data_IF_899666141756
#
_entry.id   IF_899666141756
#
_cell.length_a   1.000
_cell.length_b   1.000
_cell.length_c   1.000
_cell.angle_alpha   90.00
_cell.angle_beta   90.00
_cell.angle_gamma   90.00
#
_symmetry.space_group_name_H-M   'P 1'
#
loop_
_entity.id
_entity.type
_entity.pdbx_description
1 polymer ?
#
# COMPACT_ATOMS: atom_id res chain seq x y z
N UNK A 1 17.44 -4.99 5.70
CA UNK A 1 18.55 -4.41 6.47
C UNK A 1 18.15 -4.88 8.12
N UNK A 2 19.35 -4.54 8.74
CA UNK A 2 19.58 -4.78 10.07
C UNK A 2 19.80 -3.03 10.63
N UNK A 3 19.32 -2.93 11.41
CA UNK A 3 19.61 -1.59 11.76
C UNK A 3 20.17 -1.37 13.55
N UNK A 4 21.21 -1.33 13.94
CA UNK A 4 22.06 -0.76 14.92
C UNK A 4 21.85 0.69 15.92
N UNK A 5 21.13 0.46 17.06
CA UNK A 5 20.96 1.56 17.85
C UNK A 5 22.26 1.86 18.47
N UNK A 6 22.72 2.83 18.35
CA UNK A 6 24.07 3.17 19.07
C UNK A 6 23.44 2.81 20.91
N UNK A 7 24.70 2.53 21.83
CA UNK A 7 24.51 2.04 23.41
C UNK A 7 23.65 1.32 23.57
N UNK A 8 23.71 0.15 23.04
CA UNK A 8 22.88 -0.99 23.40
C UNK A 8 22.87 -1.60 22.48
N UNK A 9 22.61 -2.73 22.49
CA UNK A 9 22.45 -4.58 21.70
C UNK A 9 20.95 -4.74 21.30
N UNK A 10 20.43 -3.02 20.73
CA UNK A 10 19.41 -3.23 20.28
C UNK A 10 19.23 -3.42 18.70
N UNK A 11 18.63 -4.50 18.12
CA UNK A 11 18.92 -4.70 16.77
C UNK A 11 16.97 -4.35 16.22
N UNK A 12 17.43 -3.39 15.41
CA UNK A 12 16.11 -3.69 14.23
C UNK A 12 16.32 -4.34 13.13
N UNK A 13 15.60 -5.32 13.17
CA UNK A 13 15.54 -5.90 11.61
C UNK A 13 14.64 -5.39 11.02
N UNK A 14 14.55 -4.88 9.79
CA UNK A 14 13.67 -5.24 8.60
C UNK A 14 14.09 -5.94 7.22
N UNK A 15 13.10 -6.69 7.19
CA UNK A 15 13.37 -7.84 5.75
C UNK A 15 12.78 -7.38 4.98
N UNK A 16 13.05 -7.26 4.13
CA UNK A 16 12.52 -6.43 2.41
C UNK A 16 12.86 -7.76 1.29
N UNK A 17 11.08 -8.14 1.23
CA UNK A 17 10.91 -9.01 0.44
C UNK A 17 10.60 -8.42 -1.09
N UNK A 18 11.14 -8.89 -1.77
CA UNK A 18 11.21 -8.32 -3.43
C UNK A 18 10.71 -9.25 -3.96
N UNK A 19 9.33 -9.00 -5.31
CA UNK A 19 8.85 -9.99 -6.01
C UNK A 19 8.78 -8.96 -7.64
N UNK A 20 9.17 -9.41 -8.84
CA UNK A 20 8.66 -8.36 -9.72
C UNK A 20 7.29 -8.48 -10.42
N UNK A 21 6.99 -9.69 -10.55
CA UNK A 21 5.32 -9.08 -10.76
C UNK A 21 4.69 -10.39 -10.36
N UNK A 22 3.85 -10.32 -9.73
CA UNK A 22 2.92 -11.66 -9.09
C UNK A 22 1.74 -10.94 -8.89
N UNK A 23 0.87 -12.29 -8.60
CA UNK A 23 -0.68 -12.08 -9.10
C UNK A 23 -1.38 -11.37 -7.48
N UNK A 24 -2.36 -10.58 -7.64
CA UNK A 24 -2.97 -10.09 -6.37
C UNK A 24 -2.74 -10.77 -5.66
N UNK A 25 -3.64 -12.07 -5.73
CA UNK A 25 -4.17 -13.41 -4.98
C UNK A 25 -3.05 -13.82 -4.45
N UNK A 26 -1.98 -13.71 -4.90
CA UNK A 26 -1.31 -14.99 -4.19
C UNK A 26 -0.46 -14.19 -3.40
N UNK A 27 -0.25 -12.58 -3.61
CA UNK A 27 0.41 -11.93 -2.61
C UNK A 27 -0.40 -11.47 -1.88
N UNK A 28 -1.76 -11.39 -1.81
CA UNK A 28 -2.95 -12.01 -0.34
C UNK A 28 -2.64 -12.68 0.53
N UNK A 29 -2.55 -13.52 -0.65
CA UNK A 29 -2.50 -14.83 0.68
C UNK A 29 -1.62 -14.88 1.24
N UNK A 30 0.15 -14.45 0.52
CA UNK A 30 1.29 -14.30 1.32
C UNK A 30 1.54 -13.23 2.50
N UNK A 31 0.62 -12.30 2.68
CA UNK A 31 0.39 -11.47 3.13
C UNK A 31 -0.32 -11.79 4.35
N UNK A 32 -1.15 -12.24 3.93
CA UNK A 32 -2.09 -13.00 5.84
C UNK A 32 -1.45 -13.98 6.36
N UNK A 33 -0.28 -14.54 5.79
CA UNK A 33 0.99 -15.82 6.37
C UNK A 33 1.27 -14.53 6.95
N UNK A 34 2.16 -13.70 6.57
CA UNK A 34 3.16 -12.76 7.28
C UNK A 34 2.55 -12.14 8.10
N UNK A 35 1.45 -11.19 8.07
CA UNK A 35 0.86 -11.02 9.26
C UNK A 35 0.58 -11.63 10.50
N UNK A 36 0.34 -13.13 10.39
CA UNK A 36 0.14 -13.96 11.11
C UNK A 36 1.65 -14.14 12.36
N UNK A 37 2.68 -14.45 11.42
CA UNK A 37 4.23 -15.00 11.80
C UNK A 37 4.46 -13.23 12.15
N UNK A 38 4.37 -12.45 11.71
CA UNK A 38 4.65 -11.37 12.37
C UNK A 38 4.15 -10.73 13.75
N UNK A 39 2.69 -11.35 14.32
CA UNK A 39 2.15 -11.09 15.07
C UNK A 39 2.57 -11.97 16.31
N UNK A 40 2.93 -13.12 16.41
CA UNK A 40 3.38 -14.50 16.74
C UNK A 40 5.12 -13.96 17.28
N UNK A 41 5.73 -13.11 16.45
CA UNK A 41 7.21 -12.75 16.92
C UNK A 41 8.00 -13.74 15.77
N UNK A 42 7.88 -14.24 15.07
CA UNK A 42 8.32 -15.30 14.05
C UNK A 42 9.17 -14.63 13.42
N UNK A 43 9.08 -13.88 12.75
CA UNK A 43 9.54 -12.75 11.41
C UNK A 43 9.49 -11.42 12.29
N UNK A 44 10.37 -10.28 11.90
CA UNK A 44 10.59 -8.77 12.10
C UNK A 44 10.04 -8.20 10.68
N UNK A 45 9.88 -6.90 11.15
CA UNK A 45 8.87 -6.36 10.53
C UNK A 45 9.48 -6.66 8.99
N UNK A 46 8.34 -6.34 7.91
CA UNK A 46 8.33 -7.08 6.76
C UNK A 46 8.36 -6.14 5.40
N UNK A 47 9.08 -5.64 4.50
CA UNK A 47 8.05 -4.91 3.48
C UNK A 47 7.93 -5.70 2.29
N UNK A 48 7.00 -5.99 1.77
CA UNK A 48 6.93 -6.52 -0.08
C UNK A 48 6.75 -5.67 -1.02
N UNK A 49 7.62 -5.64 -1.86
CA UNK A 49 7.85 -4.62 -2.76
C UNK A 49 7.68 -5.71 -3.76
N UNK A 50 6.40 -5.17 -5.18
CA UNK A 50 6.02 -5.87 -5.98
C UNK A 50 5.49 -4.73 -7.42
N UNK A 51 4.97 -5.69 -7.99
CA UNK A 51 3.73 -5.23 -9.46
C UNK A 51 3.05 -6.44 -9.26
N UNK A 52 1.93 -5.73 -9.62
CA UNK A 52 0.79 -6.87 -10.18
C UNK A 52 0.68 -6.93 -11.67
N UNK A 53 -0.48 -7.88 -12.53
CA UNK A 53 -0.61 -7.83 -13.41
C UNK A 53 -2.14 -7.27 -13.60
N UNK A 54 -2.37 -6.40 -14.10
CA UNK A 54 -3.82 -5.35 -14.00
C UNK A 54 -4.66 -6.10 -13.32
N UNK A 55 -5.53 -5.10 -11.99
CA UNK A 55 -6.20 -5.63 -11.64
C UNK A 55 -6.74 -4.66 -10.92
N UNK A 56 -8.13 -4.74 -10.66
CA UNK A 56 -8.95 -3.46 -9.68
C UNK A 56 -9.57 -4.04 -8.33
N UNK A 57 -8.50 -3.37 -7.39
CA UNK A 57 -8.86 -3.86 -5.74
C UNK A 57 -10.80 -3.11 -5.51
N UNK A 58 -10.93 -3.49 -4.80
CA UNK A 58 -12.39 -3.01 -4.22
C UNK A 58 -11.98 -3.28 -2.94
N UNK A 59 -12.10 -2.07 -2.10
CA UNK A 59 -11.98 -2.39 -0.35
C UNK A 59 -14.30 -1.92 -0.10
N UNK A 60 -14.27 -1.95 0.96
CA UNK A 60 -15.27 -2.71 1.58
C UNK A 60 -16.60 -1.46 1.69
N UNK A 61 -16.22 -0.20 1.34
CA UNK A 61 -17.38 0.71 0.90
C UNK A 61 -17.53 1.25 -0.89
N UNK A 62 -16.34 0.67 -1.34
CA UNK A 62 -16.56 0.78 -2.57
C UNK A 62 -17.43 -0.70 -2.84
N UNK A 63 -17.60 -1.97 -2.59
CA UNK A 63 -18.51 -2.92 -2.78
C UNK A 63 -19.92 -2.92 -2.21
N UNK A 64 -20.09 -1.62 -1.04
CA UNK A 64 -20.92 -1.63 -0.31
C UNK A 64 -21.81 -0.63 -1.16
N UNK A 65 -21.15 0.24 -2.28
CA UNK A 65 -21.66 1.36 -2.53
C UNK A 65 -22.09 0.44 -4.59
N UNK A 66 -21.94 -0.80 -4.41
CA UNK A 66 -22.40 -1.19 -6.08
C UNK A 66 -21.31 -1.70 -6.84
N UNK A 67 -19.79 -1.20 -6.34
CA UNK A 67 -18.64 -0.93 -7.42
C UNK A 67 -18.56 -2.50 -8.77
N UNK A 68 -19.00 -3.46 -8.27
CA UNK A 68 -19.33 -4.69 -8.47
C UNK A 68 -19.78 -4.88 -10.19
N UNK A 69 -21.04 -3.45 -10.19
CA UNK A 69 -21.95 -3.45 -11.22
C UNK A 69 -21.82 -2.84 -12.13
N UNK A 70 -20.39 -1.68 -11.98
CA UNK A 70 -20.09 -0.75 -12.85
C UNK A 70 -20.23 -1.03 -13.63
N UNK A 71 -20.25 -1.01 -14.80
CA UNK A 71 -19.96 -1.41 -16.07
C UNK A 71 -18.45 -0.92 -17.19
N UNK A 72 -17.97 0.31 -16.35
CA UNK A 72 -16.94 0.21 -16.14
C UNK A 72 -15.47 -0.06 -15.59
N UNK A 73 -15.88 -1.55 -14.96
CA UNK A 73 -14.94 -2.81 -13.96
C UNK A 73 -15.09 -3.77 -15.25
N UNK A 74 -16.06 -3.75 -16.46
CA UNK A 74 -16.46 -4.72 -17.10
C UNK A 74 -15.07 -5.28 -17.73
N UNK A 75 -14.32 -4.29 -18.57
CA UNK A 75 -12.90 -4.87 -18.83
C UNK A 75 -11.59 -5.28 -17.68
N UNK A 76 -11.70 -5.31 -16.17
CA UNK A 76 -11.11 -5.42 -15.85
C UNK A 76 -11.48 -6.43 -14.95
N UNK A 77 -10.16 -7.52 -14.40
CA UNK A 77 -10.48 -8.40 -13.69
C UNK A 77 -10.38 -7.53 -12.18
N UNK A 78 -11.11 -7.92 -10.97
CA UNK A 78 -11.44 -7.63 -10.02
C UNK A 78 -11.32 -8.45 -8.82
N UNK A 79 -10.77 -7.77 -7.17
CA UNK A 79 -11.04 -8.78 -6.65
C UNK A 79 -11.61 -7.57 -5.02
N UNK A 80 -12.09 -7.97 -4.16
CA UNK A 80 -12.70 -7.27 -3.10
C UNK A 80 -11.70 -7.61 -2.51
N UNK A 81 -11.72 -6.89 -1.46
CA UNK A 81 -10.10 -6.88 -0.33
C UNK A 81 -10.99 -5.97 1.00
N UNK A 82 -10.12 -6.17 1.69
CA UNK A 82 -10.51 -5.99 3.44
C UNK A 82 -10.18 -4.28 3.58
N UNK A 83 -8.82 -4.39 3.20
CA UNK A 83 -8.19 -2.73 3.26
C UNK A 83 -8.99 -1.17 3.38
N UNK A 84 -8.58 -0.37 3.93
CA UNK A 84 -9.44 0.95 3.88
C UNK A 84 -9.38 1.55 2.38
N UNK A 85 -10.24 2.65 2.57
CA UNK A 85 -10.58 2.99 0.95
C UNK A 85 -11.70 2.67 0.01
N UNK A 86 -11.29 2.74 -1.25
CA UNK A 86 -12.65 2.51 -2.04
C UNK A 86 -12.19 1.82 -3.39
N UNK A 87 -11.73 2.10 -4.39
CA UNK A 87 -11.39 0.90 -5.68
C UNK A 87 -9.96 1.71 -5.98
N UNK A 88 -9.13 0.88 -6.38
CA UNK A 88 -7.80 0.98 -6.75
C UNK A 88 -7.36 0.04 -7.94
N UNK A 89 -6.78 0.90 -8.57
CA UNK A 89 -6.33 -0.17 -10.16
C UNK A 89 -4.50 -0.39 -9.33
N UNK A 90 -4.11 -1.68 -9.86
CA UNK A 90 -2.76 -1.79 -9.65
C UNK A 90 -2.53 -2.85 -11.01
N UNK A 91 -1.13 -2.05 -12.01
CA UNK A 91 -0.78 -2.70 -12.89
C UNK A 91 0.58 -2.52 -13.44
N UNK A 92 0.69 -3.12 -14.10
CA UNK A 92 2.71 -3.03 -14.60
C UNK A 92 2.79 -1.45 -14.45
N UNK A 93 4.28 -0.88 -14.26
CA UNK A 93 4.84 0.10 -14.05
C UNK A 93 3.99 0.97 -12.65
N UNK A 94 3.49 -0.23 -11.73
CA UNK A 94 2.97 0.85 -10.56
C UNK A 94 4.18 -0.17 -9.35
N UNK A 95 4.46 0.85 -8.91
CA UNK A 95 4.94 -0.18 -7.48
C UNK A 95 4.49 -0.52 -6.70
N UNK A 96 4.46 -1.38 -5.55
CA UNK A 96 3.38 -1.67 -4.74
C UNK A 96 4.12 -1.83 -3.38
N UNK A 97 3.78 -1.40 -2.19
CA UNK A 97 4.26 -1.83 -1.57
C UNK A 97 3.84 -2.09 -0.34
N UNK A 98 3.46 -3.46 0.44
CA UNK A 98 2.88 -3.79 1.36
C UNK A 98 4.03 -3.85 2.94
N UNK A 99 3.78 -2.80 3.85
CA UNK A 99 4.72 -2.72 4.89
C UNK A 99 3.56 -3.76 6.12
N UNK A 100 4.64 -5.07 6.14
CA UNK A 100 3.87 -5.81 7.60
C UNK A 100 4.45 -5.52 9.08
N UNK A 101 4.11 -4.69 9.16
CA UNK A 101 4.75 -3.85 10.70
C UNK A 101 3.86 -3.75 11.57
N UNK A 102 4.74 -4.46 13.08
CA UNK A 102 3.81 -4.05 14.00
C UNK A 102 4.27 -2.71 14.76
N UNK A 103 2.90 -2.38 14.54
CA UNK A 103 3.00 -0.05 14.52
C UNK A 103 3.08 -0.68 16.44
N UNK A 104 3.98 0.50 16.88
CA UNK A 104 4.28 0.54 18.77
C UNK A 104 3.25 0.87 19.39
N UNK A 105 2.97 0.79 20.68
CA UNK A 105 2.26 1.64 21.65
C UNK A 105 2.00 3.46 21.26
N UNK A 106 3.20 3.83 20.69
CA UNK A 106 2.67 5.30 21.06
C UNK A 106 2.01 6.09 19.25
N UNK A 107 2.67 5.18 18.01
CA UNK A 107 2.33 4.80 16.67
C UNK A 107 0.68 3.98 16.65
N UNK A 108 0.27 3.78 17.27
CA UNK A 108 -1.13 3.20 17.21
C UNK A 108 -2.47 3.88 16.95
N UNK A 109 -2.17 4.72 15.83
CA UNK A 109 -3.19 5.52 15.17
C UNK A 109 -3.41 5.18 13.81
N UNK A 110 -4.81 4.84 12.87
CA UNK A 110 -4.29 4.66 11.35
C UNK A 110 -4.15 5.99 10.81
N UNK A 111 -4.45 6.96 11.34
CA UNK A 111 -4.34 8.59 10.52
C UNK A 111 -2.88 8.68 10.89
N UNK A 112 -2.17 8.47 11.90
CA UNK A 112 -0.82 8.51 12.27
C UNK A 112 -0.08 7.88 11.28
N UNK A 113 -0.27 6.73 10.98
CA UNK A 113 0.41 5.59 10.04
C UNK A 113 0.34 5.72 8.97
N UNK A 114 -0.80 6.35 8.35
CA UNK A 114 -0.98 6.76 7.30
C UNK A 114 -0.13 7.98 6.45
N UNK A 115 -0.18 9.09 7.49
CA UNK A 115 0.78 10.07 7.67
C UNK A 115 2.20 9.57 7.49
N UNK A 116 2.56 8.90 8.09
CA UNK A 116 3.99 8.50 8.64
C UNK A 116 4.32 7.81 6.95
N UNK A 117 3.51 6.83 6.65
CA UNK A 117 3.92 6.54 4.69
C UNK A 117 4.01 7.83 3.94
N UNK A 118 2.87 8.35 4.14
CA UNK A 118 3.12 9.39 2.71
C UNK A 118 4.21 10.69 3.09
N UNK A 119 4.81 10.66 4.33
CA UNK A 119 6.15 11.08 4.52
C UNK A 119 7.50 10.22 3.71
N UNK A 120 6.96 9.14 4.25
CA UNK A 120 8.26 8.11 3.72
C UNK A 120 8.19 8.29 1.79
N UNK A 121 7.21 8.51 1.06
CA UNK A 121 6.88 8.20 -0.26
C UNK A 121 7.30 10.01 -0.49
N UNK A 122 6.61 10.30 0.04
CA UNK A 122 7.16 12.07 -0.22
C UNK A 122 9.03 12.23 0.18
N UNK A 123 9.35 11.94 0.79
CA UNK A 123 10.90 12.01 0.93
C UNK A 123 11.86 10.92 -0.28
N UNK A 124 11.26 9.91 -0.45
CA UNK A 124 11.59 8.80 -1.61
C UNK A 124 11.73 10.04 -2.91
N UNK A 125 10.70 10.09 -3.31
CA UNK A 125 10.26 11.60 -3.93
C UNK A 125 11.37 12.48 -4.38
N UNK A 126 11.29 13.34 -3.15
CA UNK A 126 12.39 14.38 -2.61
C UNK A 126 13.90 13.53 -3.10
N UNK A 127 14.14 12.52 -2.73
CA UNK A 127 15.56 12.33 -3.56
C UNK A 127 15.63 11.96 -4.85
N UNK A 128 14.88 12.12 -5.80
CA UNK A 128 14.74 11.63 -7.08
C UNK A 128 14.56 13.04 -7.51
N UNK A 129 14.16 13.94 -6.51
CA UNK A 129 14.00 15.43 -7.23
C UNK A 129 12.46 15.83 -7.46
N UNK A 130 11.84 14.98 -7.26
CA UNK A 130 10.32 15.41 -7.30
C UNK A 130 9.48 15.64 -5.86
N UNK A 131 8.92 16.73 -6.16
CA UNK A 131 7.87 17.21 -5.21
C UNK A 131 6.90 17.22 -5.08
N UNK A 132 6.50 15.78 -4.52
CA UNK A 132 4.83 15.53 -4.12
C UNK A 132 4.24 15.94 -2.60
N UNK A 133 3.34 16.23 -2.74
CA UNK A 133 2.60 17.09 -1.64
C UNK A 133 1.41 16.08 -1.12
N UNK A 134 1.25 16.62 0.04
CA UNK A 134 -0.45 15.86 0.79
C UNK A 134 -1.46 16.53 0.52
N UNK A 135 -2.51 16.36 0.68
CA UNK A 135 -4.01 16.63 0.67
C UNK A 135 -4.40 16.41 1.82
N UNK A 136 -4.58 17.11 2.43
CA UNK A 136 -5.55 16.73 4.20
C UNK A 136 -6.92 16.36 3.59
N UNK A 137 -7.40 16.68 3.21
CA UNK A 137 -8.98 16.10 2.23
C UNK A 137 -8.75 14.75 2.25
N UNK A 138 -7.92 13.69 1.11
CA UNK A 138 -7.75 12.48 0.69
C UNK A 138 -5.99 12.17 0.99
N UNK A 139 -6.14 10.66 1.68
CA UNK A 139 -5.23 10.38 1.98
C UNK A 139 -4.20 9.87 0.27
N UNK A 140 -2.91 9.94 0.58
CA UNK A 140 -2.26 9.50 -0.45
C UNK A 140 -1.30 10.50 -0.62
N UNK A 141 -0.62 10.18 -1.95
CA UNK A 141 0.75 11.59 -2.17
C UNK A 141 0.24 12.40 -3.49
N UNK A 142 -0.02 13.44 -3.87
CA UNK A 142 0.04 14.07 -4.77
C UNK A 142 1.32 14.89 -5.80
N UNK A 143 0.70 15.11 -6.84
CA UNK A 143 2.17 15.61 -7.96
C UNK A 143 1.36 16.55 -8.88
N UNK A 144 1.66 17.79 -8.93
CA UNK A 144 0.89 18.47 -9.74
C UNK A 144 -0.50 18.57 -10.32
N UNK A 145 -1.21 18.10 -8.92
CA UNK A 145 -3.09 17.87 -9.38
C UNK A 145 -3.29 16.35 -9.42
N UNK A 146 -2.26 15.73 -9.52
CA UNK A 146 -2.35 14.12 -9.69
C UNK A 146 -2.23 13.38 -8.46
N UNK A 147 -2.98 12.34 -8.54
CA UNK A 147 -2.90 11.51 -7.12
C UNK A 147 -1.57 9.93 -7.48
N UNK A 148 -0.44 10.47 -7.18
CA UNK A 148 0.62 9.24 -7.60
C UNK A 148 0.76 8.16 -6.38
N UNK A 149 0.36 8.62 -5.93
CA UNK A 149 0.28 7.05 -4.29
C UNK A 149 -0.99 7.53 -3.36
N UNK A 150 -1.37 6.25 -3.71
CA UNK A 150 -2.65 5.65 -2.98
C UNK A 150 -2.50 4.58 -2.06
N UNK A 151 -2.97 5.34 -0.45
CA UNK A 151 -2.74 4.02 0.90
C UNK A 151 -3.47 3.36 1.41
N UNK A 152 -3.87 2.43 1.37
CA UNK A 152 -4.97 1.58 2.29
C UNK A 152 -4.26 0.41 2.85
N UNK A 153 -4.38 0.41 4.34
CA UNK A 153 -4.53 -0.50 5.21
C UNK A 153 -5.23 -1.17 5.94
N UNK A 154 -4.87 -2.91 6.28
CA UNK A 154 -5.75 -3.62 6.78
C UNK A 154 -4.85 -3.99 8.55
N UNK A 155 -5.13 -3.89 9.38
CA UNK A 155 -4.88 -4.16 10.83
C UNK A 155 -5.41 -5.52 11.82
N UNK A 156 -4.25 -6.13 12.27
CA UNK A 156 -4.76 -7.27 13.39
C UNK A 156 -3.63 -6.77 14.50
N UNK A 157 -4.00 -6.72 15.61
CA UNK A 157 -3.12 -6.58 16.88
C UNK A 157 -2.54 -5.82 16.00
N UNK A 158 -2.50 -4.66 15.63
CA UNK A 158 -1.37 -3.02 15.06
C UNK A 158 -0.29 -3.69 14.08
N UNK A 159 -0.47 -4.65 13.83
CA UNK A 159 0.07 -5.70 12.85
C UNK A 159 -0.33 -5.26 11.53
N UNK A 160 0.09 -4.26 10.06
CA UNK A 160 -0.79 -3.84 8.82
C UNK A 160 0.20 -5.20 8.21
N UNK A 161 -1.27 -4.90 7.36
CA UNK A 161 -0.84 -5.66 5.95
C UNK A 161 -1.87 -4.67 4.38
N UNK A 162 -1.56 -4.96 3.49
CA UNK A 162 -1.92 -3.84 2.20
C UNK A 162 -1.11 -2.45 2.98
N UNK A 163 -1.30 -1.76 1.84
CA UNK A 163 -0.08 -0.85 2.05
C UNK A 163 -0.55 0.52 1.22
N UNK A 164 0.54 0.54 0.25
CA UNK A 164 0.25 1.62 -0.67
C UNK A 164 0.91 1.07 -2.28
N UNK A 165 0.46 1.76 -3.04
CA UNK A 165 0.83 2.23 -4.27
C UNK A 165 1.01 3.17 -5.00
N UNK A 166 2.56 3.31 -5.91
CA UNK A 166 2.95 4.51 -6.42
C UNK A 166 3.13 4.12 -7.73
N UNK A 167 2.13 5.26 -8.73
CA UNK A 167 2.47 5.29 -10.22
C UNK A 167 3.75 6.04 -10.00
N UNK A 168 4.27 5.28 -11.52
CA UNK A 168 5.19 5.74 -11.55
C UNK A 168 5.90 5.70 -13.34
N UNK A 169 4.84 4.30 -13.79
CA UNK A 169 5.32 4.50 -15.32
C UNK A 169 3.93 3.48 -15.75
N UNK A 170 3.03 4.08 -15.07
CA UNK A 170 1.55 3.31 -15.44
C UNK A 170 0.51 4.04 -16.80
N UNK A 171 -0.45 3.33 -16.90
CA UNK A 171 -1.04 3.87 -18.43
C UNK A 171 -2.11 4.97 -18.08
N UNK A 172 -1.57 6.40 -18.01
CA UNK A 172 -2.57 7.30 -17.37
C UNK A 172 -4.09 6.69 -17.49
N UNK A 173 -4.21 6.89 -18.94
CA UNK A 173 -6.09 6.58 -19.37
C UNK A 173 -6.48 5.55 -18.56
N UNK A 174 -5.85 4.16 -18.06
CA UNK A 174 -6.04 2.97 -17.12
C UNK A 174 -6.90 3.89 -16.29
N UNK A 175 -5.98 4.40 -15.21
CA UNK A 175 -6.26 4.99 -14.16
C UNK A 175 -7.27 6.21 -14.18
N UNK A 176 -7.33 6.75 -15.16
CA UNK A 176 -8.17 7.88 -15.10
C UNK A 176 -9.82 7.54 -15.35
N UNK A 177 -9.48 6.20 -16.42
CA UNK A 177 -11.29 5.90 -16.96
C UNK A 177 -11.82 5.40 -15.56
N UNK A 178 -11.02 5.18 -14.78
CA UNK A 178 -11.63 4.16 -13.72
C UNK A 178 -12.00 5.27 -12.56
N UNK A 179 -11.30 6.66 -12.34
CA UNK A 179 -11.53 7.57 -11.14
C UNK A 179 -10.92 6.74 -10.13
N UNK A 180 -10.53 5.80 -9.78
CA UNK A 180 -10.22 5.07 -8.54
C UNK A 180 -9.12 5.77 -7.49
N UNK A 181 -8.60 6.72 -7.94
CA UNK A 181 -7.56 7.56 -7.17
C UNK A 181 -8.56 8.78 -6.41
N UNK A 182 -9.66 8.84 -6.85
CA UNK A 182 -10.86 10.26 -5.86
C UNK A 182 -11.21 10.09 -4.76
#
# INVERSE_FOLDING_TARGET
GMIQKNGGAVLLELQILRAEIESHEAVDAAMSRLQEKRISGEIPDTLILVQHPEVVTLGPKAERDGALEDPALSDYPTRVVDRGGGMTYHGPGQLVVYPIIKWQVGEQSVRKIINRLEDWVMAALADCGIEGYRDERMMGVWLEGYKVCSIGLAFKHWVSRHGLALNYNTNPNRVEALSCCG
#
